data_IF_562530194200
#
_entry.id   IF_562530194200
#
_cell.length_a   1.000
_cell.length_b   1.000
_cell.length_c   1.000
_cell.angle_alpha   90.00
_cell.angle_beta   90.00
_cell.angle_gamma   90.00
#
_symmetry.space_group_name_H-M   'P 1'
#
loop_
_entity.id
_entity.type
_entity.pdbx_description
1 polymer ?
#
# COMPACT_ATOMS: atom_id res chain seq x y z
N UNK A 1 -18.69 1.73 -14.55
CA UNK A 1 -17.88 2.16 -13.51
C UNK A 1 -16.50 3.10 -14.11
N UNK A 2 -15.94 4.06 -13.51
CA UNK A 2 -14.60 4.70 -14.46
C UNK A 2 -13.55 3.59 -13.85
N UNK A 3 -12.72 3.16 -15.05
CA UNK A 3 -11.47 2.89 -15.25
C UNK A 3 -10.56 2.69 -13.17
N UNK A 4 -10.87 4.32 -13.07
CA UNK A 4 -10.02 4.61 -11.21
C UNK A 4 -10.76 3.71 -10.58
N UNK A 5 -12.20 3.59 -10.46
CA UNK A 5 -12.92 2.48 -9.42
C UNK A 5 -12.79 1.27 -9.65
N UNK A 6 -12.47 0.71 -10.83
CA UNK A 6 -12.27 -0.69 -10.54
C UNK A 6 -10.77 -1.04 -10.16
N UNK A 7 -9.90 -0.30 -10.51
CA UNK A 7 -8.54 -0.07 -10.03
C UNK A 7 -8.56 -0.30 -8.64
N UNK A 8 -9.50 0.78 -7.48
CA UNK A 8 -9.30 0.47 -6.23
C UNK A 8 -10.07 -0.35 -5.35
N UNK A 9 -10.83 -0.87 -6.23
CA UNK A 9 -11.73 -2.15 -5.68
C UNK A 9 -10.91 -3.09 -6.32
N UNK A 10 -10.53 -3.54 -7.07
CA UNK A 10 -9.76 -4.80 -7.34
C UNK A 10 -7.67 -4.43 -6.51
N UNK A 11 -7.65 -3.72 -6.00
CA UNK A 11 -6.81 -3.37 -5.17
C UNK A 11 -6.73 -3.78 -3.61
N UNK A 12 -8.28 -3.18 -3.01
CA UNK A 12 -8.40 -3.32 -1.67
C UNK A 12 -9.04 -5.05 -1.49
N UNK A 13 -9.68 -5.06 -2.95
CA UNK A 13 -10.05 -6.75 -2.43
C UNK A 13 -8.52 -7.66 -2.83
N UNK A 14 -7.45 -7.43 -3.05
CA UNK A 14 -6.01 -8.22 -3.21
C UNK A 14 -5.57 -7.89 -2.28
N UNK A 15 -5.64 -6.78 -1.39
CA UNK A 15 -4.80 -6.43 0.00
C UNK A 15 -5.42 -6.91 1.22
N UNK A 16 -7.50 -7.27 1.27
CA UNK A 16 -7.58 -7.84 2.01
C UNK A 16 -7.79 -9.82 1.71
N UNK A 17 -7.46 -10.11 0.84
CA UNK A 17 -6.88 -11.81 0.71
C UNK A 17 -6.25 -12.19 1.19
N UNK A 18 -5.81 -12.24 2.10
CA UNK A 18 -4.51 -13.09 2.88
C UNK A 18 -3.67 -13.60 2.18
N UNK A 19 -2.49 -13.52 1.65
CA UNK A 19 -1.32 -14.08 1.16
C UNK A 19 -0.19 -13.97 1.74
N UNK A 20 0.52 -16.00 1.20
CA UNK A 20 1.43 -16.09 2.32
C UNK A 20 2.61 -15.16 2.24
N UNK A 21 2.87 -14.40 1.27
CA UNK A 21 3.81 -13.25 1.00
C UNK A 21 3.39 -11.96 1.13
N UNK A 22 4.28 -11.43 2.33
CA UNK A 22 4.01 -9.95 2.56
C UNK A 22 4.38 -9.48 1.72
N UNK A 23 5.52 -9.21 0.86
CA UNK A 23 5.59 -8.50 -0.29
C UNK A 23 4.97 -8.21 -1.19
N UNK A 24 3.87 -9.51 -1.59
CA UNK A 24 3.05 -9.28 -2.35
C UNK A 24 1.71 -8.30 -1.53
N UNK A 25 1.33 -8.52 -0.63
CA UNK A 25 0.67 -7.43 0.04
C UNK A 25 0.94 -6.12 0.38
N UNK A 26 2.26 -5.79 0.77
CA UNK A 26 2.88 -4.39 0.19
C UNK A 26 2.52 -3.72 -1.05
N UNK A 27 3.20 -4.67 -1.83
CA UNK A 27 2.78 -4.16 -3.27
C UNK A 27 1.12 -3.92 -3.70
N UNK A 28 0.39 -4.64 -3.24
CA UNK A 28 -1.28 -4.24 -3.08
C UNK A 28 -1.73 -2.89 -2.53
N UNK A 29 -1.00 -2.70 -1.33
CA UNK A 29 -1.46 -1.41 -0.73
C UNK A 29 -0.64 0.00 -1.53
N UNK A 30 0.68 -0.24 -2.30
CA UNK A 30 1.52 0.84 -2.85
C UNK A 30 0.41 0.63 -4.07
N UNK A 31 -0.51 -0.13 -4.87
CA UNK A 31 -1.24 0.11 -6.18
C UNK A 31 -2.09 1.06 -5.36
N UNK A 32 -2.94 0.34 -4.21
CA UNK A 32 -3.99 0.90 -3.68
C UNK A 32 -3.78 2.41 -3.66
N UNK A 33 -2.75 3.22 -2.88
CA UNK A 33 -2.59 4.06 -2.82
C UNK A 33 -2.13 5.66 -3.77
N UNK A 34 -1.33 4.84 -4.69
CA UNK A 34 -1.36 5.19 -6.03
C UNK A 34 -2.65 5.38 -7.42
N UNK A 35 -3.79 4.53 -6.94
CA UNK A 35 -4.80 4.82 -7.33
C UNK A 35 -5.50 6.00 -7.19
N UNK A 36 -5.90 6.00 -5.73
CA UNK A 36 -5.98 6.92 -4.58
C UNK A 36 -5.48 8.28 -5.18
N UNK A 37 -4.63 8.77 -4.96
CA UNK A 37 -3.40 9.50 -5.58
C UNK A 37 -3.63 10.23 -6.66
N UNK A 38 -4.20 9.18 -7.59
CA UNK A 38 -4.62 9.58 -8.89
C UNK A 38 -6.25 10.18 -9.01
N UNK A 39 -6.84 9.97 -8.31
CA UNK A 39 -8.56 10.17 -8.43
C UNK A 39 -8.15 11.59 -7.59
N UNK A 40 -7.91 12.13 -6.63
CA UNK A 40 -7.06 13.38 -5.79
C UNK A 40 -6.79 13.86 -6.57
N UNK A 41 -5.90 13.91 -7.50
CA UNK A 41 -5.01 14.91 -8.79
C UNK A 41 -6.21 15.33 -9.49
N UNK A 42 -6.89 14.42 -10.25
CA UNK A 42 -7.99 14.31 -10.89
C UNK A 42 -8.81 15.58 -10.29
N UNK A 43 -9.31 15.54 -9.15
CA UNK A 43 -10.38 16.07 -8.72
C UNK A 43 -9.94 17.29 -8.12
N UNK A 44 -9.20 17.38 -7.31
CA UNK A 44 -8.26 19.04 -7.18
C UNK A 44 -8.02 19.87 -7.83
N UNK A 45 -8.37 21.30 -7.48
CA UNK A 45 -8.12 22.54 -8.62
C UNK A 45 -6.49 22.66 -8.67
N UNK A 46 -5.83 23.52 -9.60
CA UNK A 46 -4.10 23.66 -9.38
C UNK A 46 -3.99 24.41 -7.84
N UNK A 47 -4.99 25.31 -7.43
CA UNK A 47 -4.82 25.89 -5.81
C UNK A 47 -4.27 24.90 -4.69
N UNK A 48 -4.42 23.74 -4.58
CA UNK A 48 -3.69 22.49 -3.79
C UNK A 48 -2.96 21.65 -4.32
N UNK A 49 -1.87 21.84 -5.12
CA UNK A 49 -0.40 21.58 -5.56
C UNK A 49 0.34 20.81 -4.14
N UNK A 50 0.59 22.00 -3.07
CA UNK A 50 1.16 22.12 -1.84
C UNK A 50 0.54 20.56 -0.78
N UNK A 51 -0.36 20.10 -0.56
CA UNK A 51 -1.49 19.13 -0.35
C UNK A 51 -1.09 17.99 -1.06
N UNK A 52 -1.01 18.00 -2.61
CA UNK A 52 -0.68 16.95 -3.09
C UNK A 52 0.85 16.36 -3.32
N UNK A 53 1.44 17.18 -2.88
CA UNK A 53 3.06 16.89 -2.60
C UNK A 53 3.31 16.13 -1.18
N UNK A 54 2.67 17.02 -0.16
CA UNK A 54 2.39 16.53 1.26
C UNK A 54 2.54 14.37 1.37
N UNK A 55 1.18 14.67 0.73
CA UNK A 55 0.22 13.20 0.53
C UNK A 55 1.17 12.50 -0.06
N UNK A 56 2.05 12.74 -1.68
CA UNK A 56 3.23 12.23 -2.21
C UNK A 56 4.18 11.43 -1.00
N UNK A 57 4.68 12.20 -0.37
CA UNK A 57 5.94 12.58 0.44
C UNK A 57 5.79 11.73 1.85
N UNK A 58 4.16 11.37 2.36
CA UNK A 58 3.77 10.55 3.61
C UNK A 58 3.35 9.50 2.85
N UNK A 59 2.91 8.67 1.58
CA UNK A 59 2.66 7.70 0.92
C UNK A 59 4.01 7.04 0.91
N UNK A 60 5.17 7.80 0.34
CA UNK A 60 6.61 6.68 -0.23
C UNK A 60 6.80 6.55 1.55
N UNK A 61 7.15 7.69 2.50
CA UNK A 61 6.98 7.24 3.99
C UNK A 61 6.52 5.93 4.66
N UNK A 62 5.35 6.34 4.32
CA UNK A 62 4.58 4.74 4.79
C UNK A 62 5.24 3.30 4.29
N UNK A 63 5.10 3.73 3.06
CA UNK A 63 5.65 1.94 2.15
C UNK A 63 7.24 1.84 2.63
N UNK A 64 8.13 2.74 2.89
CA UNK A 64 9.69 2.82 3.72
C UNK A 64 9.38 1.79 4.92
N UNK A 65 8.51 2.30 5.85
CA UNK A 65 8.11 1.91 7.23
C UNK A 65 8.00 0.46 7.20
N UNK A 66 7.17 0.37 5.89
CA UNK A 66 6.40 -1.01 5.76
C UNK A 66 7.44 -2.18 5.39
N UNK A 67 8.06 -1.61 4.13
CA UNK A 67 9.65 -2.80 3.98
C UNK A 67 10.74 -3.14 4.92
N UNK A 68 10.69 -2.14 5.99
CA UNK A 68 11.93 -1.72 7.33
C UNK A 68 11.44 -2.87 7.70
N UNK A 69 9.88 -2.53 8.32
CA UNK A 69 9.37 -3.98 9.20
C UNK A 69 9.58 -5.52 8.33
N UNK A 70 9.27 -5.78 7.19
CA UNK A 70 9.27 -6.77 6.73
C UNK A 70 10.76 -7.21 6.45
N UNK A 71 11.83 -5.93 6.50
CA UNK A 71 13.28 -7.00 6.74
C UNK A 71 13.32 -7.31 8.26
N UNK A 72 12.94 -6.73 9.22
CA UNK A 72 13.09 -7.09 10.74
C UNK A 72 11.64 -8.40 11.06
N UNK A 73 11.41 -8.98 10.29
CA UNK A 73 10.87 -10.23 10.23
C UNK A 73 10.98 -11.45 9.71
N UNK A 74 12.06 -10.66 8.03
CA UNK A 74 12.66 -11.80 7.59
C UNK A 74 13.94 -12.16 8.23
N UNK A 75 14.60 -11.44 9.55
CA UNK A 75 15.57 -11.33 9.76
C UNK A 75 15.27 -12.55 11.42
N UNK A 76 14.13 -12.35 12.13
CA UNK A 76 13.50 -12.95 12.72
C UNK A 76 13.20 -14.68 12.63
N UNK A 77 12.33 -14.82 11.50
CA UNK A 77 11.95 -16.06 10.88
C UNK A 77 12.54 -16.31 9.52
N UNK A 78 13.46 -16.15 9.33
CA UNK A 78 13.83 -16.53 8.28
C UNK A 78 13.67 -17.25 6.91
N UNK A 79 12.13 -15.91 6.84
CA UNK A 79 11.20 -16.15 5.62
C UNK A 79 10.34 -14.69 5.34
N UNK A 80 9.89 -14.74 4.54
CA UNK A 80 9.17 -13.40 4.38
C UNK A 80 7.88 -14.10 3.98
N UNK A 81 7.49 -14.79 5.01
CA UNK A 81 5.78 -15.36 5.19
C UNK A 81 5.15 -15.00 6.19
N UNK A 82 3.70 -14.52 5.84
CA UNK A 82 3.00 -14.11 6.46
C UNK A 82 2.43 -15.54 8.06
N UNK A 83 2.61 -16.27 7.88
CA UNK A 83 2.68 -17.22 9.03
C UNK A 83 3.24 -16.65 10.23
N UNK A 84 4.42 -16.01 10.78
CA UNK A 84 4.82 -16.06 12.04
C UNK A 84 3.83 -14.84 12.48
N UNK A 85 3.13 -14.23 11.47
CA UNK A 85 2.50 -13.10 12.19
C UNK A 85 0.80 -13.64 12.46
N UNK A 86 0.58 -14.50 11.60
CA UNK A 86 -0.84 -15.30 12.30
C UNK A 86 -0.81 -16.15 13.49
N UNK A 87 1.07 -16.20 13.96
CA UNK A 87 0.84 -16.85 15.13
C UNK A 87 0.80 -16.38 16.43
N UNK A 88 0.49 -15.04 16.09
CA UNK A 88 0.69 -13.80 17.48
C UNK A 88 -1.77 -13.43 17.68
N UNK A 89 -2.24 -13.48 16.51
CA UNK A 89 -3.57 -13.77 16.62
C UNK A 89 -4.19 -14.65 16.84
#
# INVERSE_FOLDING_TARGET
MNIMNMMIIMSSFSMCWWRKNIILMLLSLEMLIMSLFTLIMISLSTSSISSLLIMLAMMVSGSSLGLSLLVSISHSHNSSTSYPINLLT
#
